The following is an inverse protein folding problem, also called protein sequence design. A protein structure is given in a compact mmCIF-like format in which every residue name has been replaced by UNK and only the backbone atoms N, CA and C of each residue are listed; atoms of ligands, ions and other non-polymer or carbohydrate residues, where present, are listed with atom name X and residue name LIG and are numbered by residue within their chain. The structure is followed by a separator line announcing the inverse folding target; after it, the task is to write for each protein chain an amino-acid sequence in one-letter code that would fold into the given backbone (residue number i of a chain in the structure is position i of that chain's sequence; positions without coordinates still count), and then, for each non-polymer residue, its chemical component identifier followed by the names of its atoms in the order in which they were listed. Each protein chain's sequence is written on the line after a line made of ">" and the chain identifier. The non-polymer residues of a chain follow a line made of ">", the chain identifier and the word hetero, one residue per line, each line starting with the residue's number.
data_IF_317735514909
#
_entry.id   IF_317735514909
#
_cell.length_a   1.000
_cell.length_b   1.000
_cell.length_c   1.000
_cell.angle_alpha   90.00
_cell.angle_beta   90.00
_cell.angle_gamma   90.00
#
_symmetry.space_group_name_H-M   'P 1'
#
loop_
_entity.id
_entity.type
_entity.pdbx_description
1 polymer ?
#
# COMPACT_ATOMS: atom_id res chain seq x y z
N UNK A 1 11.15 -8.73 -17.91
CA UNK A 1 11.98 -8.84 -16.57
C UNK A 1 11.15 -10.34 -15.92
N UNK A 2 9.87 -10.78 -16.31
CA UNK A 2 9.57 -12.20 -16.10
C UNK A 2 10.43 -13.09 -16.29
N UNK A 3 10.56 -13.24 -17.91
CA UNK A 3 11.52 -14.06 -18.69
C UNK A 3 12.76 -14.60 -17.80
N UNK A 4 13.68 -13.19 -17.81
CA UNK A 4 15.40 -13.44 -16.97
C UNK A 4 14.81 -14.07 -15.35
N UNK A 5 14.04 -13.40 -14.63
CA UNK A 5 13.82 -14.58 -13.59
C UNK A 5 12.96 -15.70 -13.80
N UNK A 6 13.01 -16.05 -14.54
CA UNK A 6 12.12 -17.58 -15.20
C UNK A 6 13.69 -18.53 -15.22
N UNK A 7 14.06 -18.12 -15.97
CA UNK A 7 15.60 -18.44 -16.63
C UNK A 7 16.64 -18.70 -15.50
N UNK A 8 16.57 -17.56 -14.60
CA UNK A 8 17.74 -17.59 -13.61
C UNK A 8 17.11 -19.21 -12.26
N UNK A 9 16.05 -18.93 -12.28
CA UNK A 9 15.11 -20.16 -11.58
C UNK A 9 15.27 -20.93 -12.01
N UNK A 10 15.15 -21.69 -13.50
CA UNK A 10 15.79 -23.05 -13.92
C UNK A 10 17.27 -23.33 -14.03
N UNK A 11 18.04 -22.50 -14.27
CA UNK A 11 19.22 -22.52 -13.71
C UNK A 11 19.59 -23.64 -11.87
N UNK A 12 18.75 -22.99 -11.44
CA UNK A 12 19.30 -23.38 -9.77
C UNK A 12 18.32 -24.66 -9.47
N UNK A 13 16.84 -24.37 -9.42
CA UNK A 13 15.56 -25.20 -9.22
C UNK A 13 15.06 -26.22 -10.38
N UNK A 14 15.68 -27.59 -10.16
CA UNK A 14 15.17 -29.16 -11.38
C UNK A 14 13.60 -28.91 -11.29
N UNK A 15 12.62 -27.84 -11.63
CA UNK A 15 10.95 -27.77 -11.50
C UNK A 15 10.73 -28.31 -12.71
N UNK A 16 9.31 -28.45 -13.37
CA UNK A 16 8.90 -28.94 -14.71
C UNK A 16 8.26 -27.70 -15.24
N UNK A 17 7.98 -26.82 -14.36
CA UNK A 17 7.00 -26.16 -14.53
C UNK A 17 7.37 -24.24 -13.58
N UNK A 18 7.67 -23.69 -14.39
CA UNK A 18 8.37 -22.17 -13.48
C UNK A 18 7.58 -21.45 -14.09
N UNK A 19 6.51 -20.80 -13.42
CA UNK A 19 5.98 -19.48 -13.72
C UNK A 19 6.31 -18.57 -12.78
N UNK A 20 6.33 -17.16 -13.40
CA UNK A 20 6.41 -15.72 -12.63
C UNK A 20 6.07 -14.96 -13.18
N UNK A 21 5.30 -14.44 -12.09
CA UNK A 21 3.95 -13.20 -12.51
C UNK A 21 4.47 -12.23 -11.72
N UNK A 22 3.47 -11.43 -11.73
CA UNK A 22 3.39 -9.95 -10.95
C UNK A 22 3.43 -10.15 -9.26
N UNK A 23 3.51 -9.54 -8.62
CA UNK A 23 3.34 -9.48 -6.89
C UNK A 23 1.96 -8.68 -6.55
N UNK A 24 1.35 -8.17 -7.98
CA UNK A 24 -0.10 -8.11 -8.00
C UNK A 24 -0.87 -9.14 -8.08
N UNK A 25 -0.65 -10.28 -8.69
CA UNK A 25 -1.20 -11.23 -9.21
C UNK A 25 -1.25 -11.95 -7.97
N UNK A 26 0.00 -12.49 -7.29
CA UNK A 26 0.66 -12.82 -6.02
C UNK A 26 -0.64 -12.48 -5.11
N UNK A 27 -0.90 -11.30 -4.93
CA UNK A 27 -1.43 -10.36 -3.60
C UNK A 27 -3.25 -11.17 -4.38
N UNK A 28 -3.62 -10.36 -5.68
CA UNK A 28 -5.23 -10.98 -6.03
C UNK A 28 -5.09 -12.19 -5.56
N UNK A 29 -4.25 -13.37 -6.06
CA UNK A 29 -4.44 -15.30 -5.56
C UNK A 29 -4.84 -14.97 -3.89
N UNK A 30 -3.53 -14.55 -3.05
CA UNK A 30 -3.72 -14.55 -2.03
C UNK A 30 -5.04 -14.32 -0.72
N UNK A 31 -5.50 -12.60 -1.60
CA UNK A 31 -6.47 -12.00 -0.90
C UNK A 31 -7.94 -13.09 -1.50
N UNK A 32 -8.22 -12.99 -3.08
CA UNK A 32 -9.44 -13.24 -3.62
C UNK A 32 -9.64 -15.08 -3.72
N UNK A 33 -8.53 -15.78 -3.49
CA UNK A 33 -8.61 -17.33 -4.30
C UNK A 33 -8.93 -17.22 -6.03
N UNK A 34 -10.08 -17.71 -5.50
CA UNK A 34 -10.71 -18.28 -7.43
C UNK A 34 -11.54 -17.38 -6.89
N UNK A 35 -12.49 -16.36 -6.36
CA UNK A 35 -13.23 -15.56 -6.38
C UNK A 35 -13.06 -14.52 -7.07
N UNK A 36 -14.27 -13.95 -7.77
CA UNK A 36 -13.75 -12.02 -8.21
C UNK A 36 -13.80 -11.05 -6.95
N UNK A 37 -13.13 -10.29 -6.96
CA UNK A 37 -12.88 -9.24 -6.06
C UNK A 37 -11.56 -8.03 -6.71
N UNK A 38 -12.39 -7.26 -5.64
CA UNK A 38 -10.36 -5.92 -5.83
C UNK A 38 -9.80 -6.14 -4.75
N UNK A 39 -8.25 -6.17 -5.55
CA UNK A 39 -6.88 -6.58 -4.58
C UNK A 39 -6.08 -5.35 -4.66
N UNK A 40 -6.04 -5.19 -3.48
CA UNK A 40 -5.02 -3.84 -2.96
C UNK A 40 -3.81 -4.18 -2.56
N UNK A 41 -2.57 -3.34 -3.31
CA UNK A 41 -1.24 -3.54 -1.74
C UNK A 41 -0.98 -2.16 -1.71
N UNK A 42 -0.89 -2.06 -0.15
CA UNK A 42 -0.82 -0.67 0.06
C UNK A 42 0.58 -1.27 1.52
N UNK A 43 2.19 -0.72 0.66
CA UNK A 43 2.79 -1.01 1.61
C UNK A 43 4.15 0.63 1.30
N UNK A 44 5.36 0.29 0.89
CA UNK A 44 6.29 1.44 0.56
C UNK A 44 5.33 2.55 -0.53
N UNK A 45 4.87 1.44 -1.35
CA UNK A 45 3.87 2.05 -2.49
C UNK A 45 2.75 1.65 -2.38
N UNK A 46 1.50 1.90 -3.89
CA UNK A 46 0.40 1.19 -3.52
C UNK A 46 0.29 0.80 -4.79
N UNK A 47 -0.96 -0.26 -4.98
CA UNK A 47 -1.11 -0.92 -5.99
C UNK A 47 -2.91 -1.61 -5.99
N UNK A 48 -3.51 -1.43 -7.09
CA UNK A 48 -4.95 -2.35 -6.79
C UNK A 48 -5.35 -2.70 -8.45
N UNK A 49 -5.96 -4.08 -8.54
CA UNK A 49 -6.49 -4.22 -9.52
C UNK A 49 -8.13 -5.22 -9.35
N UNK A 50 -8.71 -5.02 -10.71
CA UNK A 50 -10.17 -6.26 -10.32
C UNK A 50 -9.51 -7.48 -11.12
N UNK A 51 -9.73 -8.17 -10.22
CA UNK A 51 -9.30 -9.98 -10.43
C UNK A 51 -10.75 -10.35 -10.71
N UNK A 52 -11.06 -11.19 -11.48
CA UNK A 52 -12.01 -12.17 -11.93
C UNK A 52 -11.91 -13.44 -10.91
N UNK A 53 -11.05 -14.30 -10.70
CA UNK A 53 -10.90 -15.49 -9.83
C UNK A 53 -9.88 -16.22 -10.60
N UNK A 54 -9.36 -15.52 -11.71
CA UNK A 54 -8.39 -16.40 -12.75
C UNK A 54 -6.78 -15.36 -12.81
N UNK A 55 -7.36 -14.14 -13.54
CA UNK A 55 -6.63 -13.17 -13.79
C UNK A 55 -6.86 -11.62 -13.57
N UNK A 56 -6.23 -10.96 -13.49
CA UNK A 56 -6.21 -9.65 -13.70
C UNK A 56 -7.07 -8.82 -15.04
N UNK A 57 -8.14 -8.57 -14.68
CA UNK A 57 -9.03 -8.02 -15.98
C UNK A 57 -8.72 -6.52 -15.64
N UNK A 58 -8.69 -5.79 -14.57
CA UNK A 58 -7.92 -4.29 -15.10
C UNK A 58 -7.67 -3.63 -13.87
N UNK A 59 -6.27 -2.80 -14.19
CA UNK A 59 -5.76 -2.18 -13.22
C UNK A 59 -5.38 -0.77 -13.52
N UNK A 60 -5.88 -0.09 -12.84
CA UNK A 60 -5.78 1.49 -12.58
C UNK A 60 -4.36 1.85 -11.46
N UNK A 61 -3.12 2.54 -12.59
CA UNK A 61 -1.68 2.06 -12.84
C UNK A 61 -1.31 3.13 -11.86
N UNK A 62 -0.76 2.45 -10.91
CA UNK A 62 -0.04 3.53 -9.35
C UNK A 62 0.71 4.39 -9.33
N UNK A 63 1.26 5.05 -10.88
CA UNK A 63 1.84 6.17 -11.31
C UNK A 63 3.36 6.11 -10.13
N UNK A 64 3.58 5.27 -9.46
CA UNK A 64 4.41 5.51 -8.28
C UNK A 64 3.87 7.07 -7.39
N UNK A 65 5.11 7.27 -6.22
CA UNK A 65 5.22 8.02 -5.19
C UNK A 65 5.45 9.75 -5.46
N UNK A 66 5.35 9.68 -6.73
CA UNK A 66 5.29 11.59 -7.42
C UNK A 66 4.30 12.01 -7.60
N UNK A 67 3.41 10.63 -8.69
CA UNK A 67 2.25 11.44 -9.43
C UNK A 67 0.97 10.44 -8.94
N UNK A 68 0.83 9.30 -7.94
CA UNK A 68 0.17 8.56 -7.37
C UNK A 68 0.88 7.99 -5.73
N UNK A 69 0.62 6.56 -6.19
CA UNK A 69 0.53 5.58 -4.73
C UNK A 69 -0.12 6.59 -3.62
N UNK A 70 -1.75 6.70 -4.10
CA UNK A 70 -2.02 7.09 -2.71
C UNK A 70 -2.24 6.48 -1.81
N UNK A 71 -2.34 6.80 -0.24
CA UNK A 71 -2.58 5.99 0.47
C UNK A 71 -1.27 4.80 0.95
N UNK A 72 -0.10 4.67 0.32
CA UNK A 72 0.98 4.07 0.45
C UNK A 72 1.98 5.13 1.54
N UNK A 73 2.59 3.77 2.49
CA UNK A 73 3.43 4.79 2.96
C UNK A 73 4.35 5.75 2.69
N UNK A 74 4.91 5.82 1.27
CA UNK A 74 5.63 6.80 0.70
C UNK A 74 4.91 8.21 0.94
N UNK A 75 3.84 8.25 0.05
CA UNK A 75 2.91 8.95 0.20
C UNK A 75 2.26 9.62 1.74
N UNK A 76 2.01 9.16 2.94
CA UNK A 76 1.79 9.41 4.00
C UNK A 76 2.90 9.69 4.58
N UNK A 77 4.01 9.45 4.30
CA UNK A 77 5.31 10.20 5.13
C UNK A 77 6.04 11.37 4.28
N UNK A 78 5.35 11.12 2.95
CA UNK A 78 5.78 12.67 2.31
C UNK A 78 4.75 13.79 2.71
N UNK A 79 3.94 13.49 3.18
CA UNK A 79 2.66 14.41 3.68
C UNK A 79 2.96 14.54 4.87
N UNK A 80 3.43 13.68 6.01
CA UNK A 80 3.70 13.58 7.37
C UNK A 80 4.84 15.11 7.16
N UNK A 81 6.13 14.46 6.70
CA UNK A 81 7.28 15.58 6.42
C UNK A 81 7.14 16.83 5.99
N UNK A 82 6.60 17.01 4.93
CA UNK A 82 5.96 17.82 4.54
C UNK A 82 5.46 19.02 5.17
N UNK A 83 4.42 18.62 6.69
CA UNK A 83 3.42 19.68 7.44
C UNK A 83 4.34 19.79 8.67
N UNK A 84 5.55 18.83 9.02
CA UNK A 84 6.15 18.80 9.90
C UNK A 84 7.14 20.03 9.80
N UNK A 85 7.52 20.28 8.52
CA UNK A 85 8.77 21.03 8.07
C UNK A 85 7.56 22.44 8.06
N UNK A 86 6.72 22.49 7.49
CA UNK A 86 6.06 23.52 7.32
C UNK A 86 5.18 24.19 8.29
N UNK A 87 5.32 23.37 9.63
CA UNK A 87 4.48 23.84 11.29
C UNK A 87 3.11 23.26 10.73
N UNK A 88 2.38 22.55 10.19
CA UNK A 88 1.35 22.25 10.03
C UNK A 88 0.40 21.67 11.19
N UNK A 89 1.13 21.32 11.62
CA UNK A 89 0.95 20.44 12.76
C UNK A 89 1.22 21.09 14.16
N UNK A 90 0.55 20.47 15.21
CA UNK A 90 0.96 21.39 16.60
C UNK A 90 2.17 21.05 16.85
N UNK A 91 2.89 22.22 17.56
CA UNK A 91 4.64 22.39 17.66
C UNK A 91 5.03 21.39 18.57
N UNK A 92 4.25 21.48 19.24
CA UNK A 92 5.08 20.00 20.55
C UNK A 92 5.03 18.69 19.59
N UNK A 93 3.98 18.31 18.50
CA UNK A 93 3.82 16.91 17.43
C UNK A 93 5.04 17.36 16.73
N UNK A 94 5.32 18.19 16.20
CA UNK A 94 6.54 18.41 15.46
C UNK A 94 7.75 18.25 15.86
N UNK A 95 7.93 18.55 17.19
CA UNK A 95 9.07 18.50 18.25
C UNK A 95 9.09 16.99 17.91
N UNK A 96 8.30 16.84 18.75
CA UNK A 96 8.32 14.61 18.89
C UNK A 96 8.80 14.26 17.72
N UNK A 97 8.44 14.86 16.77
CA UNK A 97 8.51 13.85 15.62
C UNK A 97 10.23 13.81 15.07
N UNK A 98 11.01 15.52 15.07
CA UNK A 98 12.10 15.40 14.69
C UNK A 98 13.46 14.40 15.91
N UNK A 99 12.98 15.16 16.92
CA UNK A 99 13.33 14.60 18.06
C UNK A 99 13.25 12.82 18.37
N UNK A 100 12.56 12.26 17.58
CA UNK A 100 11.48 10.81 17.33
C UNK A 100 13.10 9.62 16.52
N UNK A 101 13.22 10.63 15.36
CA UNK A 101 13.97 10.51 14.02
C UNK A 101 15.51 10.73 14.31
N UNK A 102 15.39 11.97 15.25
CA UNK A 102 17.36 12.38 14.96
C UNK A 102 17.58 13.26 13.40
N UNK A 103 15.90 14.35 13.73
CA UNK A 103 16.19 14.51 12.10
C UNK A 103 15.94 16.05 11.94
N UNK A 104 16.64 16.79 11.59
CA UNK A 104 16.27 18.35 10.77
C UNK A 104 16.06 18.57 9.70
N UNK A 105 15.59 19.57 8.78
CA UNK A 105 15.15 19.93 7.89
C UNK A 105 16.09 19.77 6.56
N UNK A 106 17.24 20.09 6.81
CA UNK A 106 18.25 19.50 5.98
C UNK A 106 18.57 18.01 5.96
N UNK A 107 18.72 17.41 6.45
CA UNK A 107 18.86 15.87 6.54
C UNK A 107 17.51 15.43 5.95
N UNK A 108 16.50 15.91 6.57
CA UNK A 108 15.02 15.60 5.21
C UNK A 108 14.98 15.78 3.77
N UNK A 109 15.31 16.90 3.40
CA UNK A 109 15.79 17.46 2.25
C UNK A 109 16.55 16.85 1.30
N UNK A 110 18.19 16.18 2.32
CA UNK A 110 18.81 15.55 1.79
C UNK A 110 18.88 14.28 1.08
N UNK A 111 17.57 13.69 2.08
CA UNK A 111 17.41 12.23 1.49
C UNK A 111 16.02 12.07 0.99
N UNK A 112 15.19 13.09 0.85
CA UNK A 112 14.54 12.60 -0.28
C UNK A 112 14.54 13.29 -1.48
N UNK A 113 15.64 14.57 -1.71
CA UNK A 113 15.49 14.46 -3.32
C UNK A 113 17.23 14.17 -3.30
N UNK A 114 18.32 13.64 -2.66
CA UNK A 114 20.28 13.67 -3.11
C UNK A 114 20.38 12.09 -2.78
N UNK A 115 19.46 11.39 -1.76
CA UNK A 115 19.90 10.31 -1.80
C UNK A 115 18.61 9.23 -2.30
N UNK A 116 19.61 7.91 -2.61
CA UNK A 116 18.77 7.01 -3.40
C UNK A 116 17.95 6.38 -2.19
N UNK A 117 16.51 6.04 -3.15
CA UNK A 117 15.17 5.58 -2.14
C UNK A 117 14.73 6.25 -0.90
N UNK A 118 14.89 7.84 -1.69
CA UNK A 118 13.58 8.94 -0.91
C UNK A 118 12.35 8.17 -0.56
N UNK A 119 11.92 7.10 -1.96
CA UNK A 119 10.45 6.80 -1.35
C UNK A 119 10.03 5.98 0.41
N UNK A 120 11.41 5.11 0.05
CA UNK A 120 11.70 4.16 1.32
C UNK A 120 11.82 5.03 2.55
N UNK A 121 12.84 6.05 2.16
CA UNK A 121 12.89 7.19 3.64
C UNK A 121 11.51 7.38 3.70
N UNK A 122 10.76 8.10 2.97
CA UNK A 122 9.43 8.65 3.36
C UNK A 122 8.38 7.38 3.93
N UNK A 123 9.04 6.32 3.63
CA UNK A 123 7.87 5.54 4.26
C UNK A 123 7.98 5.05 5.40
N UNK A 124 9.32 5.20 5.86
CA UNK A 124 9.97 4.59 7.38
C UNK A 124 9.48 5.26 8.44
N UNK A 125 8.97 6.96 8.10
CA UNK A 125 8.62 7.52 9.37
C UNK A 125 7.40 6.98 9.37
N UNK A 126 6.20 6.28 9.04
CA UNK A 126 4.81 6.25 9.07
C UNK A 126 4.74 5.39 10.67
N UNK A 127 5.48 4.86 11.21
CA UNK A 127 5.35 4.32 12.49
C UNK A 127 4.93 5.35 13.39
N UNK A 128 5.57 6.88 12.76
CA UNK A 128 4.60 7.74 14.13
C UNK A 128 3.49 8.19 14.20
N UNK A 129 2.92 8.16 12.63
CA UNK A 129 1.39 8.44 12.35
C UNK A 129 0.70 7.38 13.19
N UNK A 130 0.89 5.54 13.11
CA UNK A 130 0.48 5.00 14.06
C UNK A 130 0.23 5.37 15.61
N UNK A 131 1.36 5.60 15.82
CA UNK A 131 1.83 5.99 17.34
C UNK A 131 0.88 7.37 17.66
N UNK A 132 0.49 8.39 17.37
CA UNK A 132 0.03 9.38 17.18
C UNK A 132 -1.57 9.58 16.46
N UNK A 133 -1.77 8.12 16.22
CA UNK A 133 -3.20 8.33 15.48
C UNK A 133 -4.72 9.24 16.34
N UNK A 134 -4.82 9.21 17.34
CA UNK A 134 -5.18 9.63 18.02
C UNK A 134 -5.59 11.05 18.09
N UNK A 135 -3.98 11.81 17.65
CA UNK A 135 -3.89 13.18 16.87
C UNK A 135 -5.36 13.52 16.25
N UNK A 136 -5.98 14.73 16.56
CA UNK A 136 -7.15 15.06 15.32
C UNK A 136 -6.28 15.52 14.23
N UNK A 137 -5.62 15.65 13.66
CA UNK A 137 -4.42 16.05 12.73
C UNK A 137 -3.81 15.25 12.00
N UNK A 138 -3.10 14.15 12.74
CA UNK A 138 -2.82 12.60 12.28
C UNK A 138 -3.59 11.69 11.40
N UNK A 139 -4.68 12.14 12.36
CA UNK A 139 -6.12 11.21 11.98
C UNK A 139 -6.51 11.44 10.62
N UNK A 140 -6.63 12.93 10.75
CA UNK A 140 -7.15 13.25 9.45
C UNK A 140 -6.23 13.35 8.32
N UNK A 141 -4.64 13.84 8.40
CA UNK A 141 -4.16 13.25 7.77
C UNK A 141 -3.98 11.57 6.75
N UNK A 142 -3.82 10.82 7.58
CA UNK A 142 -3.96 9.46 7.18
C UNK A 142 -5.68 9.22 6.64
N UNK A 143 -6.69 9.73 7.21
CA UNK A 143 -7.91 9.52 6.54
C UNK A 143 -8.04 9.90 5.07
N UNK A 144 -7.66 11.09 5.02
CA UNK A 144 -7.79 11.92 3.77
C UNK A 144 -6.77 11.24 2.86
N UNK A 145 -5.56 10.81 2.97
CA UNK A 145 -5.02 9.82 1.73
C UNK A 145 -5.61 8.55 1.74
N UNK A 146 -6.01 8.22 2.58
CA UNK A 146 -6.81 6.38 1.98
C UNK A 146 -8.17 7.02 1.37
N UNK A 147 -8.80 8.19 1.56
CA UNK A 147 -9.84 8.31 0.54
C UNK A 147 -9.50 8.70 -0.49
N UNK A 148 -8.48 9.18 -1.08
CA UNK A 148 -7.78 9.69 -2.25
C UNK A 148 -7.18 8.57 -2.65
N UNK A 149 -6.72 7.21 -2.03
CA UNK A 149 -6.80 6.42 -2.62
C UNK A 149 -8.29 5.72 -3.08
N UNK A 150 -9.13 5.81 -2.62
CA UNK A 150 -10.44 4.73 -2.59
C UNK A 150 -11.13 5.65 -4.29
N UNK A 151 -11.00 6.90 -3.74
CA UNK A 151 -11.50 7.77 -4.82
C UNK A 151 -10.78 7.92 -6.13
N UNK A 152 -9.39 7.85 -6.79
CA UNK A 152 -8.70 7.43 -7.59
C UNK A 152 -8.58 6.28 -8.07
N UNK A 153 -8.28 5.04 -7.50
CA UNK A 153 -8.09 4.08 -7.42
C UNK A 153 -9.46 3.04 -7.47
N UNK A 154 -9.56 2.57 -6.52
CA UNK A 154 -11.20 1.37 -6.56
C UNK A 154 -11.90 2.13 -7.20
N UNK A 155 -12.64 3.33 -7.13
CA UNK A 155 -14.00 3.94 -7.99
C UNK A 155 -13.78 4.11 -9.27
N UNK A 156 -12.69 3.63 -9.63
CA UNK A 156 -12.38 3.87 -11.24
C UNK A 156 -12.63 2.29 -11.84
N UNK A 157 -12.43 1.09 -10.52
CA UNK A 157 -12.93 -0.06 -11.30
C UNK A 157 -14.83 -0.30 -11.44
N UNK A 158 -15.66 -0.83 -12.75
CA UNK A 158 -16.54 -0.85 -12.92
C UNK A 158 -17.18 -1.83 -11.99
N UNK A 159 -18.39 -1.19 -11.03
CA UNK A 159 -19.21 -2.22 -10.61
C UNK A 159 -18.68 -2.52 -8.89
N UNK A 160 -17.46 -1.56 -8.60
CA UNK A 160 -16.55 -1.82 -7.36
C UNK A 160 -17.47 -1.38 -6.02
N UNK A 161 -18.55 -0.93 -6.34
CA UNK A 161 -19.66 -1.03 -5.07
C UNK A 161 -20.24 -2.37 -4.36
N UNK A 162 -20.39 -3.37 -5.69
CA UNK A 162 -20.35 -4.32 -5.01
C UNK A 162 -19.82 -5.35 -5.01
N UNK A 163 -18.63 -5.20 -4.92
CA UNK A 163 -17.26 -5.97 -4.44
C UNK A 163 -16.69 -5.69 -3.50
N UNK A 164 -16.11 -6.98 -3.04
CA UNK A 164 -15.13 -6.32 -1.71
C UNK A 164 -14.01 -5.90 -1.65
N UNK A 165 -13.62 -4.90 -1.61
CA UNK A 165 -11.59 -4.47 -1.57
C UNK A 165 -11.10 -4.80 -0.54
N UNK A 166 -10.10 -5.81 -0.81
CA UNK A 166 -9.39 -6.79 -0.20
C UNK A 166 -7.79 -6.15 0.09
N UNK A 167 -7.41 -5.81 0.85
CA UNK A 167 -5.61 -5.53 1.19
C UNK A 167 -4.56 -6.39 2.06
N UNK A 168 -3.34 -6.09 1.22
CA UNK A 168 -2.25 -6.94 2.10
C UNK A 168 -1.20 -5.76 1.75
N UNK A 169 0.29 -5.80 3.01
CA UNK A 169 0.98 -4.81 3.02
C UNK A 169 0.80 -4.30 3.93
N UNK A 170 2.32 -3.82 4.85
CA UNK A 170 1.84 -3.28 6.47
C UNK A 170 0.73 -1.78 6.64
N UNK A 171 0.91 -0.84 5.82
CA UNK A 171 -0.12 0.03 5.97
C UNK A 171 -1.41 -0.40 5.54
N UNK A 172 -1.96 -1.09 5.08
CA UNK A 172 -3.49 -1.43 5.07
C UNK A 172 -3.37 -2.54 6.67
N UNK A 173 -2.53 -2.81 6.83
CA UNK A 173 -2.41 -3.81 7.78
C UNK A 173 -2.38 -3.20 9.80
N UNK A 174 -1.71 -2.05 9.58
CA UNK A 174 -1.80 -1.46 10.83
C UNK A 174 -2.42 -0.44 10.94
N UNK A 175 -2.90 0.72 9.84
CA UNK A 175 -3.86 1.44 9.75
C UNK A 175 -5.48 1.18 9.11
N UNK A 176 -5.52 -0.33 9.73
CA UNK A 176 -6.78 -0.99 9.18
C UNK A 176 -8.20 -0.53 9.52
N UNK A 177 -8.22 0.23 10.61
CA UNK A 177 -9.50 0.97 11.42
C UNK A 177 -9.68 2.25 10.53
N UNK A 178 -9.06 2.90 10.32
CA UNK A 178 -8.49 4.54 9.37
C UNK A 178 -9.07 4.00 7.61
N UNK A 179 -8.98 2.66 7.36
CA UNK A 179 -8.58 2.20 6.13
C UNK A 179 -9.95 1.64 6.29
N UNK A 180 -10.77 1.57 6.79
CA UNK A 180 -12.11 0.88 6.70
C UNK A 180 -12.97 2.16 6.91
N UNK A 181 -12.68 3.42 7.95
CA UNK A 181 -13.38 4.54 7.97
C UNK A 181 -13.41 5.09 6.19
N UNK A 182 -12.73 5.16 6.03
CA UNK A 182 -11.90 5.55 4.77
C UNK A 182 -13.05 4.97 3.65
N UNK A 183 -13.04 3.59 3.47
CA UNK A 183 -13.75 3.09 2.71
C UNK A 183 -14.77 3.26 3.19
N UNK A 184 -16.10 3.42 4.01
CA UNK A 184 -17.40 3.67 4.55
C UNK A 184 -17.64 4.99 3.83
N UNK A 185 -16.69 5.84 4.24
CA UNK A 185 -17.02 7.54 3.85
C UNK A 185 -17.07 7.63 2.16
N UNK A 186 -16.44 6.33 1.46
CA UNK A 186 -17.03 6.77 -0.19
C UNK A 186 -17.68 5.46 -0.65
N UNK A 187 -18.75 4.81 0.13
CA UNK A 187 -19.31 3.79 0.06
C UNK A 187 -18.44 2.53 -0.86
N UNK A 188 -17.48 2.16 -0.29
CA UNK A 188 -16.60 1.07 -0.57
C UNK A 188 -16.68 -0.12 0.90
N UNK A 189 -16.47 -1.15 0.71
CA UNK A 189 -17.15 -2.21 1.37
C UNK A 189 -15.13 -3.05 1.64
N UNK A 190 -14.83 -3.02 2.74
CA UNK A 190 -13.48 -3.62 2.85
C UNK A 190 -13.43 -4.61 3.11
N UNK A 191 -12.96 -5.80 2.54
CA UNK A 191 -13.05 -7.54 3.04
C UNK A 191 -11.90 -7.86 3.64
N UNK A 192 -11.25 -8.56 3.45
CA UNK A 192 -9.94 -8.90 3.73
C UNK A 192 -8.84 -8.17 4.09
N UNK A 193 -8.23 -8.36 5.42
CA UNK A 193 -6.46 -7.21 5.31
C UNK A 193 -6.25 -8.35 5.75
N UNK A 194 -5.11 -8.70 4.92
CA UNK A 194 -3.64 -9.63 5.61
C UNK A 194 -1.96 -8.09 5.66
N UNK A 195 -1.36 -9.10 6.35
CA UNK A 195 0.12 -8.33 6.24
C UNK A 195 0.87 -8.32 5.02
N UNK A 196 0.89 -10.31 5.00
CA UNK A 196 1.61 -11.07 4.08
C UNK A 196 1.03 -11.69 3.01
N UNK A 197 1.58 -12.26 2.32
CA UNK A 197 0.84 -12.95 0.85
C UNK A 197 0.99 -14.71 1.29
N UNK A 198 1.86 -14.93 2.37
CA UNK A 198 2.36 -16.39 2.16
C UNK A 198 1.00 -17.03 2.59
N UNK A 199 0.78 -16.88 3.47
CA UNK A 199 -0.46 -17.71 4.05
C UNK A 199 -1.28 -18.04 2.96
N UNK A 200 -2.21 -17.19 2.21
CA UNK A 200 -3.06 -17.14 1.32
C UNK A 200 -2.50 -17.53 0.10
N UNK A 201 -0.95 -17.71 -1.13
CA UNK A 201 -0.78 -18.52 -1.36
C UNK A 201 -0.27 -19.79 -1.40
N UNK A 202 0.03 -20.13 -0.16
CA UNK A 202 0.06 -21.66 -0.15
C UNK A 202 -1.71 -22.24 0.13
N UNK A 203 -2.36 -21.60 0.35
CA UNK A 203 -3.48 -21.81 0.24
C UNK A 203 -4.61 -22.13 -0.84
N UNK A 204 -4.22 -20.87 -1.78
CA UNK A 204 -4.03 -21.01 -3.14
C UNK A 204 -3.91 -22.14 -4.27
N UNK A 205 -1.93 -22.30 -3.57
CA UNK A 205 -1.75 -23.23 -4.55
C UNK A 205 -2.07 -24.92 -3.88
N UNK A 206 -2.16 -25.25 -2.96
CA UNK A 206 -2.40 -26.23 -2.22
C UNK A 206 -4.11 -26.84 -2.58
N UNK A 207 -4.77 -25.92 -2.77
CA UNK A 207 -6.36 -26.15 -2.85
C UNK A 207 -6.01 -27.17 -4.87
N UNK A 208 -6.75 -28.11 -5.33
CA UNK A 208 -7.25 -28.45 -6.39
C UNK A 208 -7.97 -27.80 -7.44
N UNK A 209 -7.37 -27.38 -8.94
CA UNK A 209 -7.97 -26.18 -9.83
C UNK A 209 -9.43 -26.52 -10.11
#
# INVERSE_FOLDING_TARGET
>A
MCANVAEAIRASVPAPVIEVATDLLAAARALCGRSAGIACILGTGSNSCYYDGEKICDNVSPLGYILGDEGSGAVLGKILLGDVLKNQLPKALCEKFLKQYDLDRMTIIRRVYKEPQGNRFMASVTPFLIQNIEEPSIHSLVLNSFKSFFVRNICQYKGHEKLSVNFIGSIAYYYRDVLAEAAAAVGCTVGTIIKSPMEGLIRFHSMPA
#
